data_IF_352716283858
#
_entry.id   IF_352716283858
#
_cell.length_a   1.000
_cell.length_b   1.000
_cell.length_c   1.000
_cell.angle_alpha   90.00
_cell.angle_beta   90.00
_cell.angle_gamma   90.00
#
_symmetry.space_group_name_H-M   'P 1'
#
loop_
_entity.id
_entity.type
_entity.pdbx_description
1 polymer ?
#
# COMPACT_ATOMS: atom_id res chain seq x y z
N UNK A 1 3.34 -4.90 -14.53
CA UNK A 1 2.29 -6.40 -13.92
C UNK A 1 3.50 -7.02 -14.61
N UNK A 2 4.07 -7.90 -14.16
CA UNK A 2 4.63 -8.93 -14.29
C UNK A 2 4.60 -10.02 -15.52
N UNK A 3 3.23 -10.57 -16.03
CA UNK A 3 3.03 -11.68 -16.60
C UNK A 3 2.04 -10.77 -16.93
N UNK A 4 1.65 -9.60 -17.85
CA UNK A 4 0.41 -9.06 -18.63
C UNK A 4 -1.24 -9.40 -18.44
N UNK A 5 -1.27 -10.65 -17.67
CA UNK A 5 -2.77 -11.53 -17.18
C UNK A 5 -2.98 -10.84 -16.09
N UNK A 6 -4.79 -10.68 -16.30
CA UNK A 6 -5.84 -10.30 -15.06
C UNK A 6 -5.64 -8.88 -14.98
N UNK A 7 -6.02 -8.14 -13.82
CA UNK A 7 -6.63 -6.87 -12.92
C UNK A 7 -5.82 -6.75 -12.01
N UNK A 8 -4.89 -5.61 -11.83
CA UNK A 8 -4.13 -5.56 -10.47
C UNK A 8 -5.03 -4.67 -9.46
N UNK A 9 -4.70 -5.28 -8.43
CA UNK A 9 -5.35 -4.54 -6.80
C UNK A 9 -5.38 -3.03 -6.99
N UNK A 10 -4.19 -2.51 -7.57
CA UNK A 10 -4.54 -0.80 -7.65
C UNK A 10 -5.24 -0.27 -7.42
N UNK A 11 -5.45 0.54 -6.36
CA UNK A 11 -6.40 1.60 -5.47
C UNK A 11 -7.34 1.05 -4.63
N UNK A 12 -7.64 -0.75 -4.78
CA UNK A 12 -7.73 -1.37 -3.62
C UNK A 12 -7.43 -1.87 -2.62
N UNK A 13 -8.31 -2.11 -1.43
CA UNK A 13 -7.83 -3.21 -0.55
C UNK A 13 -8.58 -4.72 -0.82
N UNK A 14 -8.29 -5.41 -0.33
CA UNK A 14 -8.45 -6.77 -0.01
C UNK A 14 -8.89 -6.98 1.12
N UNK A 15 -9.71 -7.10 1.57
CA UNK A 15 -10.27 -7.51 2.37
C UNK A 15 -10.65 -9.16 2.80
N UNK A 16 -10.26 -10.25 3.46
CA UNK A 16 -10.14 -11.14 3.56
C UNK A 16 -10.44 -11.84 5.20
N UNK A 17 -11.74 -12.12 4.92
CA UNK A 17 -12.95 -12.84 6.31
C UNK A 17 -12.53 -14.10 5.97
N UNK A 18 -11.35 -14.93 7.16
CA UNK A 18 -10.94 -15.92 6.78
C UNK A 18 -12.81 -17.58 7.46
N UNK A 19 -13.14 -16.33 8.58
CA UNK A 19 -14.15 -17.53 8.98
C UNK A 19 -15.38 -17.65 8.13
N UNK A 20 -15.59 -16.33 7.58
CA UNK A 20 -16.88 -16.38 6.86
C UNK A 20 -16.71 -16.94 5.11
N UNK A 21 -15.15 -17.40 5.13
CA UNK A 21 -14.45 -17.51 3.68
C UNK A 21 -15.49 -16.15 2.76
N UNK A 22 -15.27 -14.98 3.13
CA UNK A 22 -15.59 -13.38 2.49
C UNK A 22 -14.22 -13.19 1.94
N UNK A 23 -14.66 -12.35 0.74
CA UNK A 23 -13.58 -11.67 0.52
C UNK A 23 -14.44 -10.10 -0.20
N UNK A 24 -13.51 -8.93 0.91
CA UNK A 24 -14.51 -7.62 0.13
C UNK A 24 -13.39 -7.05 -0.22
N UNK A 25 -13.72 -5.94 -1.30
CA UNK A 25 -13.33 -5.07 -2.19
C UNK A 25 -13.22 -3.48 -1.92
N UNK A 26 -12.54 -3.14 -1.45
CA UNK A 26 -12.56 -1.66 -0.46
C UNK A 26 -11.68 -0.71 -1.67
N UNK A 27 -12.35 0.15 -2.41
CA UNK A 27 -11.39 1.21 -2.96
C UNK A 27 -10.87 2.41 -2.05
N UNK A 28 -9.64 2.38 -2.03
CA UNK A 28 -8.84 3.13 -1.52
C UNK A 28 -8.22 4.47 -2.58
N UNK A 29 -8.62 5.22 -2.54
CA UNK A 29 -8.03 6.68 -3.72
C UNK A 29 -6.61 7.36 -2.81
N UNK A 30 -5.59 7.49 -4.00
CA UNK A 30 -4.57 8.58 -3.53
C UNK A 30 -5.06 9.48 -2.75
N UNK A 31 -4.48 9.65 -1.89
CA UNK A 31 -4.83 10.91 -0.32
C UNK A 31 -3.92 12.57 -1.91
N UNK A 32 -4.51 12.87 -2.35
CA UNK A 32 -3.86 14.92 -2.89
C UNK A 32 -3.02 15.23 -1.84
N UNK A 33 -3.29 15.25 -0.79
CA UNK A 33 -2.71 15.83 -0.32
C UNK A 33 -1.20 14.81 0.89
N UNK A 34 -1.33 13.76 0.17
CA UNK A 34 -0.25 12.77 0.93
C UNK A 34 1.29 13.64 0.29
N UNK A 35 2.44 13.87 1.53
CA UNK A 35 3.27 14.71 1.70
C UNK A 35 4.68 13.78 0.99
N UNK A 36 4.19 12.49 0.54
CA UNK A 36 5.02 11.88 -0.46
C UNK A 36 5.00 11.12 -1.97
N UNK A 37 3.69 11.42 -1.86
CA UNK A 37 3.34 10.96 -3.33
C UNK A 37 1.96 11.76 -4.07
N UNK A 38 1.26 12.89 -3.53
CA UNK A 38 0.34 13.60 -3.74
C UNK A 38 1.06 14.62 -4.68
N UNK A 39 0.81 15.48 -5.37
CA UNK A 39 1.20 16.40 -6.66
C UNK A 39 1.89 17.30 -5.71
N UNK A 40 1.61 17.77 -4.32
CA UNK A 40 2.83 18.40 -3.76
C UNK A 40 3.74 17.80 -2.44
N UNK A 41 3.93 16.69 -3.23
CA UNK A 41 5.05 15.67 -2.40
C UNK A 41 6.46 16.96 -2.03
N UNK A 42 6.18 16.82 -0.92
CA UNK A 42 7.49 17.52 0.40
C UNK A 42 8.64 16.45 0.72
N UNK A 43 8.27 14.97 0.70
CA UNK A 43 9.11 13.89 1.43
C UNK A 43 10.15 13.22 0.09
N UNK A 44 11.60 14.00 0.00
CA UNK A 44 11.52 13.04 -1.12
C UNK A 44 13.16 11.97 -1.04
N UNK A 45 13.73 11.69 0.43
CA UNK A 45 14.25 10.80 1.13
C UNK A 45 13.94 10.38 2.18
N UNK A 46 14.20 9.00 2.61
CA UNK A 46 14.13 8.02 3.83
C UNK A 46 15.45 7.78 4.08
N UNK A 47 15.65 8.83 4.97
CA UNK A 47 17.09 8.52 5.40
C UNK A 47 17.82 7.90 6.53
N UNK A 48 16.62 7.01 7.36
CA UNK A 48 17.15 6.49 8.86
C UNK A 48 16.06 5.51 9.54
N UNK A 49 15.93 4.66 8.65
CA UNK A 49 15.16 3.19 9.71
C UNK A 49 15.77 1.41 9.10
N UNK A 50 17.38 1.92 9.29
CA UNK A 50 17.63 0.71 9.02
C UNK A 50 18.45 -0.39 10.52
N UNK A 51 18.21 0.15 11.67
CA UNK A 51 18.79 0.05 12.72
C UNK A 51 17.47 -0.22 13.88
N UNK A 52 16.83 -1.08 13.53
CA UNK A 52 16.02 -1.31 14.70
C UNK A 52 15.77 -2.64 14.58
N UNK A 53 17.19 -3.63 15.02
CA UNK A 53 17.24 -5.27 15.00
C UNK A 53 17.36 -5.10 16.40
N UNK A 54 16.40 -6.08 17.35
CA UNK A 54 16.07 -6.21 18.47
C UNK A 54 17.04 -7.78 18.56
N UNK A 55 18.69 -7.39 18.84
CA UNK A 55 19.51 -8.55 19.17
C UNK A 55 18.73 -8.84 20.47
N UNK A 56 18.52 -10.05 20.30
CA UNK A 56 18.21 -11.35 21.53
C UNK A 56 19.35 -11.84 21.86
#
# INVERSE_FOLDING_TARGET
MLLGIGEPLSDRLLLYDALSMDFRRVRVPKDPQCRLCGPHATIHSVSGSTDVTCAI
#
